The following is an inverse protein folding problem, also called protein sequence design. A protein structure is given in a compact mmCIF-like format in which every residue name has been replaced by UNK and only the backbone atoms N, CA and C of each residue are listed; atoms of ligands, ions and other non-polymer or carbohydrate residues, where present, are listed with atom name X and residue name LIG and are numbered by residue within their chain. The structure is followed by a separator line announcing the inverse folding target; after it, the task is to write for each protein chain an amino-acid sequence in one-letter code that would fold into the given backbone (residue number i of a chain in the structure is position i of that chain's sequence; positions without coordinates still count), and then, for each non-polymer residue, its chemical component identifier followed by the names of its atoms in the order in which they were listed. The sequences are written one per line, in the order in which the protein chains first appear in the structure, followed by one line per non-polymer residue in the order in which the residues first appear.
data_IF_718534286394
#
_entry.id   IF_718534286394
#
_cell.length_a   1.000
_cell.length_b   1.000
_cell.length_c   1.000
_cell.angle_alpha   90.00
_cell.angle_beta   90.00
_cell.angle_gamma   90.00
#
_symmetry.space_group_name_H-M   'P 1'
#
loop_
_entity.id
_entity.type
_entity.pdbx_description
1 polymer ?
#
# COMPACT_ATOMS: atom_id res chain seq x y z
N UNK A 1 -15.23 15.19 15.40
CA UNK A 1 -14.35 14.90 14.76
C UNK A 1 -14.24 13.20 15.18
N UNK A 2 -13.89 12.47 14.60
CA UNK A 2 -13.97 10.77 14.83
C UNK A 2 -12.51 10.99 15.31
N UNK A 3 -12.29 9.94 16.66
CA UNK A 3 -10.80 9.71 17.27
C UNK A 3 -10.24 8.95 16.34
N UNK A 4 -8.99 9.25 16.32
CA UNK A 4 -8.06 7.94 15.10
C UNK A 4 -8.25 7.03 15.65
N UNK A 5 -8.55 6.66 17.01
CA UNK A 5 -8.94 5.08 17.21
C UNK A 5 -10.04 4.37 16.87
N UNK A 6 -10.82 5.24 16.65
CA UNK A 6 -12.07 4.60 16.17
C UNK A 6 -12.17 4.26 14.33
N UNK A 7 -11.60 5.75 13.93
CA UNK A 7 -11.19 5.29 12.66
C UNK A 7 -10.22 4.02 12.28
N UNK A 8 -9.78 3.87 12.71
CA UNK A 8 -8.71 2.35 12.67
C UNK A 8 -9.75 1.52 13.24
N UNK A 9 -9.91 1.37 13.87
CA UNK A 9 -10.99 0.29 14.28
C UNK A 9 -12.63 0.05 13.45
N UNK A 10 -12.91 1.10 12.64
CA UNK A 10 -14.04 0.48 11.74
C UNK A 10 -13.06 0.25 10.20
N UNK A 11 -12.01 1.14 10.41
CA UNK A 11 -11.22 0.36 9.15
C UNK A 11 -10.45 -0.83 8.82
N UNK A 12 -10.40 -1.31 9.76
CA UNK A 12 -10.26 -2.90 9.95
C UNK A 12 -10.73 -4.08 10.50
N UNK A 13 -12.16 -3.63 10.71
CA UNK A 13 -13.07 -4.32 10.86
C UNK A 13 -13.09 -5.56 10.42
N UNK A 14 -13.48 -6.40 10.73
CA UNK A 14 -13.61 -8.11 10.06
C UNK A 14 -12.20 -8.39 9.07
N UNK A 15 -11.08 -7.54 9.12
CA UNK A 15 -10.10 -8.10 8.13
C UNK A 15 -9.17 -9.00 9.17
N UNK A 16 -9.31 -9.98 8.32
CA UNK A 16 -8.26 -11.64 8.36
C UNK A 16 -6.98 -11.77 8.11
N UNK A 17 -6.02 -11.46 9.22
CA UNK A 17 -4.80 -11.46 9.15
C UNK A 17 -3.99 -12.57 8.47
N UNK A 18 -4.76 -13.63 9.56
CA UNK A 18 -3.91 -15.13 9.34
C UNK A 18 -4.46 -15.83 8.10
N UNK A 19 -5.53 -14.72 7.53
CA UNK A 19 -6.08 -15.70 5.70
C UNK A 19 -4.71 -15.12 4.59
N UNK A 20 -3.74 -14.44 4.86
CA UNK A 20 -2.73 -13.68 4.64
C UNK A 20 -2.95 -13.37 2.63
N UNK A 21 -2.12 -13.14 2.07
CA UNK A 21 -2.61 -12.73 0.42
C UNK A 21 -2.06 -14.32 -0.02
N UNK A 22 -2.90 -14.92 -0.89
CA UNK A 22 -3.25 -15.88 -1.10
C UNK A 22 -1.43 -15.78 -2.76
N UNK A 23 -0.10 -15.39 -2.28
CA UNK A 23 0.24 -15.08 -3.91
C UNK A 23 0.90 -16.76 -3.89
N UNK A 24 1.21 -16.53 -5.14
CA UNK A 24 2.29 -17.92 -5.96
C UNK A 24 3.25 -18.09 -5.08
N UNK A 25 4.10 -18.60 -4.32
CA UNK A 25 5.20 -19.17 -3.74
C UNK A 25 6.12 -20.18 -4.00
N UNK A 26 7.33 -20.00 -4.67
CA UNK A 26 8.23 -21.07 -5.36
C UNK A 26 8.75 -22.11 -4.30
N UNK A 27 8.53 -21.40 -2.88
CA UNK A 27 8.74 -22.56 -1.90
C UNK A 27 7.74 -22.35 -0.75
N UNK A 28 7.71 -23.73 0.33
CA UNK A 28 6.95 -23.45 1.71
C UNK A 28 6.98 -22.49 2.33
N UNK A 29 6.45 -21.18 2.64
CA UNK A 29 6.24 -20.25 3.70
C UNK A 29 7.03 -20.97 5.16
N UNK A 30 7.98 -20.37 5.97
CA UNK A 30 8.44 -21.12 6.92
C UNK A 30 7.45 -19.95 8.01
N UNK A 31 7.81 -21.21 9.70
CA UNK A 31 7.00 -20.34 10.60
C UNK A 31 7.89 -19.38 11.03
N UNK A 32 7.37 -18.13 11.76
CA UNK A 32 7.62 -17.16 12.12
C UNK A 32 9.29 -17.16 12.90
N UNK A 33 9.48 -18.48 14.01
CA UNK A 33 10.92 -18.88 14.45
C UNK A 33 11.88 -19.30 13.22
N UNK A 34 11.52 -19.62 12.01
CA UNK A 34 12.17 -20.04 11.37
C UNK A 34 12.92 -19.26 10.15
N UNK A 35 12.23 -18.05 10.13
CA UNK A 35 12.29 -16.68 8.93
C UNK A 35 13.53 -16.80 9.13
N UNK A 36 14.39 -16.48 8.48
CA UNK A 36 16.24 -16.69 8.07
C UNK A 36 16.29 -14.88 8.03
N UNK A 37 15.44 -14.27 7.90
CA UNK A 37 15.00 -12.51 7.85
C UNK A 37 16.52 -12.26 6.69
N UNK A 38 16.70 -13.00 5.80
CA UNK A 38 17.05 -13.11 4.93
C UNK A 38 16.06 -12.05 3.51
N UNK A 39 16.03 -11.09 3.05
CA UNK A 39 15.57 -10.54 1.78
C UNK A 39 16.41 -10.63 0.46
N UNK A 40 15.47 -10.68 -0.68
CA UNK A 40 16.26 -10.35 -2.05
C UNK A 40 15.90 -9.14 -2.34
N UNK A 41 16.84 -8.33 -3.10
CA UNK A 41 16.33 -6.77 -3.81
C UNK A 41 16.18 -7.03 -5.12
N UNK A 42 15.54 -6.74 -6.00
CA UNK A 42 14.99 -6.35 -7.25
C UNK A 42 14.76 -5.41 -7.49
N UNK A 43 15.55 -4.69 -8.64
CA UNK A 43 15.95 -3.13 -8.37
C UNK A 43 14.71 -3.46 -10.00
N UNK A 44 14.03 -2.26 -10.65
CA UNK A 44 13.33 -2.08 -11.63
C UNK A 44 13.52 -0.59 -12.10
N UNK A 45 13.56 -0.20 -13.40
CA UNK A 45 13.20 1.14 -13.48
C UNK A 45 12.44 0.79 -14.99
N UNK A 46 11.28 2.56 -14.66
CA UNK A 46 10.79 2.41 -15.63
C UNK A 46 11.18 3.56 -16.39
N UNK A 47 10.92 3.64 -17.82
CA UNK A 47 11.36 4.68 -18.77
C UNK A 47 11.24 6.17 -18.40
N UNK A 48 11.78 6.79 -18.84
CA UNK A 48 11.79 8.14 -18.78
C UNK A 48 10.73 8.63 -19.30
N UNK A 49 10.14 8.37 -20.47
CA UNK A 49 8.61 8.46 -21.09
C UNK A 49 7.38 7.60 -20.37
N UNK A 50 7.48 6.83 -19.41
CA UNK A 50 6.52 6.14 -18.79
C UNK A 50 6.56 7.08 -17.76
N UNK A 51 7.90 7.25 -16.78
CA UNK A 51 7.80 8.47 -15.46
C UNK A 51 7.21 9.37 -15.84
N UNK A 52 7.30 10.16 -16.89
CA UNK A 52 7.04 11.24 -17.29
C UNK A 52 5.15 11.05 -17.29
N UNK A 53 5.09 9.99 -18.25
CA UNK A 53 3.38 9.97 -18.48
C UNK A 53 2.59 10.18 -16.81
N UNK A 54 3.03 8.57 -16.16
CA UNK A 54 2.49 8.67 -14.29
C UNK A 54 2.47 10.20 -14.11
N UNK A 55 3.67 10.85 -13.64
CA UNK A 55 3.61 11.96 -13.12
C UNK A 55 2.00 12.81 -13.87
N UNK A 56 2.59 12.85 -14.80
CA UNK A 56 1.69 13.56 -15.71
C UNK A 56 -0.16 13.52 -15.61
N UNK A 57 -0.54 12.21 -15.91
CA UNK A 57 -1.78 11.23 -15.01
C UNK A 57 -2.00 11.84 -13.78
N UNK A 58 -1.03 11.60 -12.66
CA UNK A 58 -0.75 11.99 -10.89
C UNK A 58 -1.70 13.64 -11.29
N UNK A 59 -1.06 14.59 -12.00
CA UNK A 59 -0.99 15.93 -11.71
C UNK A 59 -2.49 16.14 -12.72
N UNK A 60 -2.92 15.74 -13.80
CA UNK A 60 -3.97 16.07 -14.27
C UNK A 60 -5.36 15.48 -13.47
N UNK A 61 -5.09 14.44 -12.64
CA UNK A 61 -6.26 13.89 -11.97
C UNK A 61 -6.51 14.55 -10.78
N UNK A 62 -5.71 15.06 -10.11
CA UNK A 62 -5.45 16.13 -9.09
C UNK A 62 -4.93 14.82 -7.70
N UNK A 63 -4.23 13.97 -8.25
CA UNK A 63 -3.43 13.01 -7.23
C UNK A 63 -2.13 12.68 -6.94
N UNK A 64 -1.79 12.10 -5.99
CA UNK A 64 -0.29 12.28 -5.63
C UNK A 64 0.45 10.94 -6.40
N UNK A 65 1.49 10.84 -6.96
CA UNK A 65 2.40 9.50 -7.36
C UNK A 65 2.27 8.71 -6.41
N UNK A 66 2.81 8.82 -5.16
CA UNK A 66 2.20 7.86 -4.04
C UNK A 66 0.58 7.00 -4.30
N UNK A 67 -0.47 8.02 -4.53
CA UNK A 67 -1.80 7.10 -4.79
C UNK A 67 -2.22 6.72 -5.74
N UNK A 68 -1.52 6.69 -6.94
CA UNK A 68 -1.13 6.15 -8.13
C UNK A 68 -0.49 4.76 -8.13
N UNK A 69 0.48 5.00 -7.01
CA UNK A 69 1.53 4.18 -7.08
C UNK A 69 0.90 2.80 -6.65
N UNK A 70 0.43 3.11 -5.36
CA UNK A 70 -0.63 2.12 -4.51
C UNK A 70 -1.28 1.81 -4.94
N UNK A 71 -2.40 2.63 -6.19
CA UNK A 71 -3.20 1.53 -6.97
C UNK A 71 -2.88 0.24 -7.84
N UNK A 72 -1.75 0.99 -8.20
CA UNK A 72 -0.96 -0.37 -9.18
C UNK A 72 -0.30 -0.70 -8.43
N UNK A 73 0.14 -1.03 -7.20
CA UNK A 73 0.23 -2.39 -6.31
C UNK A 73 -1.07 -3.13 -6.17
N UNK A 74 -1.70 -2.33 -5.20
CA UNK A 74 -2.56 -3.44 -5.24
C UNK A 74 -3.64 -4.11 -6.41
N UNK A 75 -3.95 -3.12 -7.68
CA UNK A 75 -4.02 -3.89 -9.13
C UNK A 75 -3.24 -5.22 -9.18
N UNK A 76 -1.50 -5.12 -9.17
CA UNK A 76 -0.65 -5.84 -9.38
C UNK A 76 -0.83 -7.21 -8.58
N UNK A 77 -1.41 -7.02 -7.20
CA UNK A 77 -1.57 -8.07 -5.54
C UNK A 77 -3.23 -8.70 -6.24
N UNK A 78 -4.06 -7.63 -6.75
CA UNK A 78 -5.20 -8.70 -6.85
C UNK A 78 -5.35 -9.10 -8.12
N UNK A 79 -4.32 -9.23 -9.06
CA UNK A 79 -4.16 -9.76 -10.12
C UNK A 79 -3.52 -11.59 -9.67
N UNK A 80 -2.19 -10.84 -8.89
CA UNK A 80 -1.68 -12.26 -8.63
C UNK A 80 -1.89 -12.88 -7.35
N UNK A 81 -2.71 -12.82 -6.47
CA UNK A 81 -3.78 -13.56 -6.13
C UNK A 81 -4.70 -14.04 -6.30
N UNK A 82 -5.46 -14.75 -7.37
CA UNK A 82 -6.24 -15.07 -8.19
C UNK A 82 -7.74 -14.03 -7.68
N UNK A 83 -7.61 -12.88 -7.76
CA UNK A 83 -8.91 -12.05 -7.38
C UNK A 83 -9.33 -11.75 -6.12
N UNK A 84 -8.22 -12.01 -5.33
CA UNK A 84 -8.60 -11.20 -3.69
C UNK A 84 -8.80 -10.23 -3.73
N UNK A 85 -10.19 -9.70 -2.93
CA UNK A 85 -10.68 -8.74 -3.11
C UNK A 85 -10.12 -7.74 -1.71
N UNK A 86 -10.19 -8.38 -0.66
CA UNK A 86 -9.86 -7.54 0.68
C UNK A 86 -8.64 -7.50 0.87
N UNK A 87 -7.58 -6.70 0.32
CA UNK A 87 -6.46 -6.63 1.15
C UNK A 87 -5.64 -5.26 1.67
N UNK A 88 -4.55 -5.79 2.64
CA UNK A 88 -4.01 -4.79 3.54
C UNK A 88 -2.79 -4.65 3.04
N UNK A 89 -2.28 -3.11 2.58
CA UNK A 89 -0.66 -2.90 2.39
C UNK A 89 -0.36 -2.35 3.27
N UNK A 90 0.85 -2.15 4.14
CA UNK A 90 1.72 -0.92 4.97
C UNK A 90 2.32 -0.46 4.04
N UNK A 91 2.25 0.84 4.38
CA UNK A 91 3.15 2.18 3.55
C UNK A 91 3.94 2.62 4.98
N UNK A 92 4.75 3.46 5.00
CA UNK A 92 6.01 4.29 6.12
C UNK A 92 5.17 5.53 5.43
N UNK A 93 5.04 6.52 6.90
CA UNK A 93 5.10 7.73 7.23
C UNK A 93 5.74 8.31 8.00
N UNK A 94 6.72 9.32 7.65
CA UNK A 94 7.56 9.87 8.56
C UNK A 94 7.61 10.30 9.53
N UNK A 95 6.20 11.15 9.88
CA UNK A 95 5.48 11.00 10.84
C UNK A 95 6.45 12.37 11.74
N UNK A 96 6.66 13.20 10.81
CA UNK A 96 7.18 14.12 11.66
C UNK A 96 6.51 15.69 11.26
N UNK A 97 4.87 15.68 11.42
CA UNK A 97 4.70 16.50 11.39
C UNK A 97 4.23 18.15 11.78
N UNK A 98 5.34 17.90 13.29
CA UNK A 98 5.81 18.75 13.95
C UNK A 98 7.28 19.23 13.68
N UNK A 99 7.49 21.23 13.17
CA UNK A 99 8.20 21.49 12.42
C UNK A 99 9.69 21.18 13.44
N UNK A 100 9.77 20.83 14.52
CA UNK A 100 10.77 20.66 15.87
C UNK A 100 11.50 19.33 15.17
N UNK A 101 10.90 18.60 14.43
CA UNK A 101 11.09 16.98 14.84
C UNK A 101 11.59 17.49 12.82
N UNK A 102 11.80 18.39 12.35
CA UNK A 102 12.10 17.92 10.81
C UNK A 102 13.39 17.31 10.77
N UNK A 103 14.40 17.97 11.28
CA UNK A 103 15.90 17.68 11.19
C UNK A 103 16.72 17.04 12.26
N UNK A 104 16.04 16.54 12.81
CA UNK A 104 16.20 15.55 14.18
C UNK A 104 16.42 14.22 13.62
N UNK A 105 17.43 13.64 14.33
CA UNK A 105 18.26 12.52 13.92
C UNK A 105 17.15 11.46 15.47
N UNK A 106 15.99 10.59 14.94
CA UNK A 106 15.72 9.40 15.76
C UNK A 106 14.87 8.47 14.53
N UNK A 107 14.21 7.93 15.44
CA UNK A 107 12.83 7.22 14.87
C UNK A 107 11.94 7.31 15.16
N UNK A 108 10.95 8.20 13.92
CA UNK A 108 9.79 8.65 14.15
C UNK A 108 9.18 7.76 13.14
N UNK A 109 9.18 6.92 12.30
CA UNK A 109 8.67 6.93 11.29
C UNK A 109 7.36 6.19 11.13
N UNK A 110 6.36 6.05 10.80
CA UNK A 110 4.85 5.40 11.71
C UNK A 110 4.77 4.18 10.33
N UNK A 111 4.00 2.69 10.29
CA UNK A 111 3.54 1.91 9.42
C UNK A 111 2.30 2.18 9.78
N UNK A 112 1.67 2.43 8.12
CA UNK A 112 0.30 2.54 8.36
C UNK A 112 -0.04 1.92 7.27
N UNK A 113 -1.25 0.94 7.75
CA UNK A 113 -1.94 -0.28 6.88
C UNK A 113 -3.29 0.71 6.13
N UNK A 114 -3.15 0.32 4.86
CA UNK A 114 -4.24 0.40 3.89
C UNK A 114 -4.64 -0.78 3.51
N UNK A 115 -6.08 -0.69 4.02
CA UNK A 115 -7.14 -1.48 3.80
C UNK A 115 -8.26 -1.43 2.48
N UNK A 116 -8.13 -2.02 1.67
CA UNK A 116 -9.04 -1.71 0.49
C UNK A 116 -9.94 -2.80 0.06
N UNK A 117 -11.25 -2.81 -0.04
CA UNK A 117 -11.81 -3.82 -0.73
C UNK A 117 -12.32 -3.48 -2.32
N UNK A 118 -11.50 -4.26 -3.01
CA UNK A 118 -11.65 -3.68 -4.34
C UNK A 118 -12.12 -4.59 -4.92
N UNK A 119 -13.22 -3.84 -6.12
CA UNK A 119 -14.25 -4.39 -6.73
C UNK A 119 -13.89 -4.79 -7.98
N UNK A 120 -13.85 -5.64 -8.97
CA UNK A 120 -13.57 -6.11 -10.00
C UNK A 120 -14.01 -5.38 -11.10
N UNK A 121 -14.81 -4.99 -11.26
CA UNK A 121 -15.88 -4.00 -12.15
C UNK A 121 -15.20 -2.50 -12.16
N UNK A 122 -14.37 -1.99 -10.82
CA UNK A 122 -14.17 -0.53 -10.89
C UNK A 122 -13.39 -0.25 -11.84
N UNK A 123 -13.10 0.42 -12.29
CA UNK A 123 -12.28 1.24 -13.33
C UNK A 123 -10.92 0.96 -12.64
N UNK A 124 -9.83 1.44 -13.49
CA UNK A 124 -8.36 2.26 -12.55
C UNK A 124 -8.49 3.27 -11.86
N UNK A 125 -9.35 4.29 -13.02
CA UNK A 125 -9.27 5.67 -11.92
C UNK A 125 -10.18 5.54 -10.71
N UNK A 126 -11.34 5.10 -10.58
CA UNK A 126 -12.32 4.85 -9.32
C UNK A 126 -11.15 3.80 -8.17
N UNK A 127 -10.10 2.94 -8.41
CA UNK A 127 -9.67 2.83 -7.54
C UNK A 127 -8.40 3.30 -7.24
N UNK A 128 -8.13 4.33 -8.27
CA UNK A 128 -7.20 5.43 -7.62
C UNK A 128 -7.54 6.71 -6.57
N UNK A 129 -9.12 7.08 -6.95
CA UNK A 129 -9.93 7.61 -5.85
C UNK A 129 -10.02 7.29 -4.61
N UNK A 130 -10.03 5.75 -4.52
CA UNK A 130 -10.60 4.84 -3.53
C UNK A 130 -9.67 4.61 -2.35
N UNK A 131 -8.35 4.40 -2.90
CA UNK A 131 -6.80 4.66 -2.35
C UNK A 131 -6.62 5.94 -1.46
N UNK A 132 -6.73 7.23 -2.07
CA UNK A 132 -6.80 8.49 -2.08
C UNK A 132 -7.61 8.34 -0.55
N UNK A 133 -8.78 8.21 -0.50
CA UNK A 133 -9.28 8.65 0.67
C UNK A 133 -9.46 7.41 1.93
N UNK A 134 -8.93 6.40 2.09
CA UNK A 134 -7.99 5.91 3.24
C UNK A 134 -6.96 7.02 4.19
#
# INVERSE_FOLDING_TARGET
MISARHFWRAQLEGYKMERGLALPFDRHRLSDSERSGRALIVDFELSEHLTQSFLDYASSHNVTSFQLGLAAVFTFLFKLSNGQQDLCIASVNANRYRSELRDMIGMFVATLPYRIQLDPHATFEQLVQQVGDV
#
